data_IF_091550894927
#
_entry.id   IF_091550894927
#
_cell.length_a   1.000
_cell.length_b   1.000
_cell.length_c   1.000
_cell.angle_alpha   90.00
_cell.angle_beta   90.00
_cell.angle_gamma   90.00
#
_symmetry.space_group_name_H-M   'P 1'
#
loop_
_entity.id
_entity.type
_entity.pdbx_description
1 polymer ?
#
# COMPACT_ATOMS: atom_id res chain seq x y z
N UNK A 1 2.33 -6.24 -3.02
CA UNK A 1 1.48 -6.85 -1.11
C UNK A 1 0.69 -5.86 -1.16
N UNK A 2 -0.29 -6.33 -0.44
CA UNK A 2 -1.46 -5.76 -0.13
C UNK A 2 -1.72 -5.45 1.18
N UNK A 3 -1.49 -4.46 2.18
CA UNK A 3 -1.27 -4.37 4.01
C UNK A 3 -2.81 -3.37 3.87
N UNK A 4 -3.01 -4.60 5.01
CA UNK A 4 -4.38 -3.91 5.41
C UNK A 4 -5.21 -4.79 6.70
N UNK A 5 -5.10 -4.06 8.05
CA UNK A 5 -5.43 -4.78 8.91
C UNK A 5 -6.94 -5.46 9.01
N UNK A 6 -7.66 -4.76 8.31
CA UNK A 6 -9.28 -5.15 7.99
C UNK A 6 -9.48 -6.24 6.77
N UNK A 7 -9.54 -7.33 7.42
CA UNK A 7 -9.35 -8.71 6.24
C UNK A 7 -10.46 -8.55 4.87
N UNK A 8 -11.14 -7.30 5.35
CA UNK A 8 -12.65 -7.17 3.85
C UNK A 8 -12.23 -6.65 3.63
N UNK A 9 -11.38 -5.75 3.79
CA UNK A 9 -10.83 -4.46 2.75
C UNK A 9 -9.55 -5.61 1.87
N UNK A 10 -8.57 -6.40 2.30
CA UNK A 10 -8.36 -7.61 1.68
C UNK A 10 -9.09 -8.26 0.82
N UNK A 11 -9.97 -8.88 1.05
CA UNK A 11 -11.04 -9.64 0.11
C UNK A 11 -11.42 -8.77 -0.82
N UNK A 12 -12.15 -7.38 -0.93
CA UNK A 12 -12.86 -6.62 -1.77
C UNK A 12 -11.38 -6.49 -2.82
N UNK A 13 -10.30 -5.88 -2.26
CA UNK A 13 -9.44 -5.69 -3.29
C UNK A 13 -9.16 -7.25 -4.42
N UNK A 14 -8.94 -8.33 -3.80
CA UNK A 14 -9.00 -9.56 -4.54
C UNK A 14 -9.83 -9.62 -5.63
N UNK A 15 -11.29 -9.31 -5.56
CA UNK A 15 -12.19 -9.99 -5.94
C UNK A 15 -11.96 -8.47 -7.12
N UNK A 16 -11.74 -7.01 -6.90
CA UNK A 16 -11.52 -6.02 -7.83
C UNK A 16 -10.40 -6.36 -8.71
N UNK A 17 -9.53 -6.67 -8.19
CA UNK A 17 -8.36 -6.99 -9.01
C UNK A 17 -8.54 -8.28 -10.21
N UNK A 18 -9.40 -9.00 -9.87
CA UNK A 18 -9.43 -10.63 -10.26
C UNK A 18 -8.56 -11.26 -10.01
N UNK A 19 -7.68 -10.79 -8.85
CA UNK A 19 -6.65 -12.18 -8.53
C UNK A 19 -7.24 -13.56 -8.39
N UNK A 20 -6.76 -14.01 -9.00
CA UNK A 20 -6.81 -15.85 -9.26
C UNK A 20 -6.45 -16.85 -7.76
N UNK A 21 -6.26 -17.34 -7.46
CA UNK A 21 -5.83 -17.99 -6.58
C UNK A 21 -4.43 -18.56 -6.72
N UNK A 22 -3.68 -18.54 -8.10
CA UNK A 22 -2.18 -18.50 -8.26
C UNK A 22 -1.56 -16.86 -8.90
N UNK A 23 -2.24 -16.06 -8.23
CA UNK A 23 -1.86 -14.49 -8.53
C UNK A 23 -0.81 -14.40 -7.16
N UNK A 24 0.29 -13.85 -7.99
CA UNK A 24 1.14 -13.11 -7.23
C UNK A 24 0.76 -12.82 -6.06
N UNK A 25 0.02 -11.71 -5.53
CA UNK A 25 -0.81 -11.09 -4.61
C UNK A 25 -1.25 -11.27 -3.23
N UNK A 26 -0.11 -11.21 -2.48
CA UNK A 26 0.51 -11.17 -1.09
C UNK A 26 -0.71 -10.87 -0.34
N UNK A 27 -1.40 -11.42 0.22
CA UNK A 27 -2.26 -10.13 1.75
C UNK A 27 -1.68 -10.69 3.12
N UNK A 28 -1.61 -9.31 3.77
CA UNK A 28 -1.29 -9.47 5.23
C UNK A 28 -1.68 -8.46 5.91
N UNK A 29 -2.10 -8.58 7.31
CA UNK A 29 -2.86 -7.75 8.31
C UNK A 29 -2.20 -6.93 9.21
N UNK A 30 -0.80 -7.33 9.14
CA UNK A 30 0.50 -6.70 9.77
C UNK A 30 1.40 -5.94 9.38
N UNK A 31 2.00 -4.65 10.13
CA UNK A 31 3.30 -4.15 8.92
C UNK A 31 4.66 -5.37 9.35
N UNK A 32 4.83 -5.86 10.29
CA UNK A 32 5.14 -7.20 10.47
C UNK A 32 5.46 -8.19 9.43
N UNK A 33 4.19 -8.53 8.85
CA UNK A 33 4.43 -9.48 7.83
C UNK A 33 4.70 -8.97 6.62
N UNK A 34 3.76 -7.77 6.31
CA UNK A 34 4.65 -6.84 5.23
C UNK A 34 5.60 -6.69 5.35
N UNK A 35 7.08 -6.71 6.20
CA UNK A 35 8.22 -6.30 5.80
C UNK A 35 8.93 -7.46 5.60
N UNK A 36 8.38 -8.96 6.62
CA UNK A 36 9.30 -9.59 6.57
C UNK A 36 8.72 -10.19 4.86
N UNK A 37 7.71 -10.35 4.13
CA UNK A 37 7.22 -10.42 2.73
C UNK A 37 8.32 -10.00 2.04
N UNK A 38 8.59 -8.22 2.50
CA UNK A 38 9.21 -6.81 1.22
C UNK A 38 10.69 -7.59 1.66
N UNK A 39 11.39 -8.19 2.60
CA UNK A 39 12.74 -8.62 2.93
C UNK A 39 12.78 -9.84 2.40
N UNK A 40 12.15 -10.97 2.28
CA UNK A 40 12.11 -12.44 1.29
C UNK A 40 12.78 -12.12 0.01
N UNK A 41 12.99 -13.35 -0.83
CA UNK A 41 13.78 -13.04 -2.14
C UNK A 41 12.76 -13.23 -3.07
N UNK A 42 10.91 -12.86 -2.50
CA UNK A 42 10.17 -12.68 -3.24
C UNK A 42 10.07 -10.89 -3.96
N UNK A 43 10.45 -11.35 -5.60
CA UNK A 43 10.21 -9.67 -6.04
C UNK A 43 8.35 -9.39 -6.19
N UNK A 44 8.58 -7.91 -4.67
CA UNK A 44 7.33 -7.50 -4.93
C UNK A 44 7.57 -6.18 -5.56
N UNK A 45 6.35 -6.27 -6.71
CA UNK A 45 6.87 -4.96 -7.73
C UNK A 45 6.02 -3.75 -7.36
N UNK A 46 5.05 -3.81 -6.04
CA UNK A 46 4.25 -3.01 -5.77
C UNK A 46 3.06 -3.06 -4.44
N UNK A 47 3.50 -2.05 -3.41
CA UNK A 47 2.90 -2.31 -2.43
C UNK A 47 1.71 -1.32 -2.08
N UNK A 48 0.28 -1.94 -1.73
CA UNK A 48 -0.77 -1.28 -1.35
C UNK A 48 -1.16 -1.22 -0.39
N UNK A 49 -1.18 -0.16 0.65
CA UNK A 49 -1.57 -0.01 1.98
C UNK A 49 -2.53 1.10 2.09
N UNK A 50 -3.38 1.12 3.25
CA UNK A 50 -4.07 2.23 4.26
C UNK A 50 -3.20 3.21 4.72
N UNK A 51 -3.73 4.53 4.73
CA UNK A 51 -2.45 5.78 4.98
C UNK A 51 -3.08 5.33 6.65
N UNK A 52 -3.98 5.39 7.43
CA UNK A 52 -4.28 5.44 8.67
C UNK A 52 -3.98 6.74 9.23
N UNK A 53 -4.92 6.53 10.47
CA UNK A 53 -4.74 7.69 11.07
C UNK A 53 -4.28 7.49 12.45
N UNK A 54 -3.70 9.10 12.99
CA UNK A 54 -3.00 8.39 14.21
C UNK A 54 -3.15 10.09 14.81
N UNK A 55 -3.62 10.02 16.35
CA UNK A 55 -3.62 11.21 16.75
C UNK A 55 -2.58 11.41 17.24
N UNK A 56 -1.11 10.93 17.72
CA UNK A 56 -0.54 11.30 18.68
C UNK A 56 0.73 10.62 17.85
N UNK A 57 1.68 10.61 16.47
CA UNK A 57 2.30 9.38 15.99
C UNK A 57 2.11 9.64 14.65
N UNK A 58 3.15 9.12 14.10
CA UNK A 58 3.23 8.26 12.76
C UNK A 58 2.04 7.87 12.11
N UNK A 59 1.49 8.07 10.94
CA UNK A 59 0.30 7.18 10.43
C UNK A 59 0.86 5.76 10.23
N UNK A 60 -0.09 4.75 9.62
CA UNK A 60 0.32 3.45 9.56
C UNK A 60 1.56 3.38 8.18
N UNK A 61 0.97 4.24 7.42
CA UNK A 61 1.68 4.55 6.15
C UNK A 61 2.88 5.18 6.77
N UNK A 62 3.08 6.30 7.05
CA UNK A 62 4.48 6.86 8.00
C UNK A 62 5.29 5.62 8.37
N UNK A 63 4.87 5.02 9.23
CA UNK A 63 5.44 3.71 9.95
C UNK A 63 5.92 2.86 8.78
N UNK A 64 5.13 2.80 7.57
CA UNK A 64 5.83 2.14 6.53
C UNK A 64 6.44 2.50 5.65
N UNK A 65 6.69 3.67 5.27
CA UNK A 65 7.49 3.88 4.50
C UNK A 65 8.86 3.89 5.18
N UNK A 66 9.20 4.44 6.64
CA UNK A 66 10.39 4.71 7.60
C UNK A 66 10.75 3.43 7.24
N UNK A 67 10.35 2.21 7.60
CA UNK A 67 10.84 1.02 7.89
C UNK A 67 11.47 0.23 6.33
N UNK A 68 10.59 0.72 5.50
CA UNK A 68 11.43 0.11 4.18
C UNK A 68 12.02 0.97 3.83
N UNK A 69 12.26 2.19 3.97
CA UNK A 69 13.91 2.89 4.03
C UNK A 69 14.86 2.45 4.48
N UNK A 70 14.47 2.10 5.86
CA UNK A 70 15.89 1.08 6.70
C UNK A 70 16.44 0.46 6.35
N UNK A 71 15.68 -0.73 6.03
CA UNK A 71 15.33 -1.52 5.59
C UNK A 71 16.04 -1.92 4.06
N UNK A 72 16.08 -0.49 3.44
CA UNK A 72 16.63 -0.66 1.95
C UNK A 72 15.45 -1.35 0.88
N UNK A 73 14.82 -1.40 1.49
CA UNK A 73 13.34 -1.80 0.42
C UNK A 73 13.13 -0.61 -0.34
N UNK A 74 13.14 -0.92 -1.77
CA UNK A 74 12.34 -0.50 -3.22
C UNK A 74 11.78 -0.59 -3.99
N UNK A 75 10.61 -0.82 -3.29
CA UNK A 75 9.08 -1.10 -3.82
C UNK A 75 8.26 0.19 -3.99
N UNK A 76 7.12 0.74 -5.00
CA UNK A 76 6.72 1.95 -4.88
C UNK A 76 5.18 0.98 -3.93
N UNK A 77 4.89 2.35 -3.22
CA UNK A 77 3.90 1.78 -2.33
C UNK A 77 2.43 3.17 -2.91
N UNK A 78 1.75 2.63 -2.66
CA UNK A 78 0.26 3.24 -3.21
C UNK A 78 -0.48 3.02 -2.18
N UNK A 79 -0.54 4.12 -1.66
CA UNK A 79 -2.06 4.11 -0.06
C UNK A 79 -3.37 4.53 -1.00
N UNK A 80 -4.33 3.64 -0.50
CA UNK A 80 -5.71 3.32 -0.96
C UNK A 80 -6.58 4.07 0.73
N UNK A 81 -6.92 4.79 0.49
CA UNK A 81 -7.31 5.78 1.37
C UNK A 81 -9.06 6.12 1.38
N UNK A 82 -9.96 6.05 2.74
CA UNK A 82 -11.08 6.83 2.55
C UNK A 82 -11.51 8.58 2.09
N UNK A 83 -12.25 8.94 1.23
CA UNK A 83 -12.03 10.45 0.63
C UNK A 83 -11.65 11.24 2.02
N UNK A 84 -12.43 11.05 3.13
CA UNK A 84 -12.36 12.32 3.90
C UNK A 84 -10.95 13.19 4.63
N UNK A 85 -9.81 12.07 4.04
CA UNK A 85 -8.45 13.42 4.56
C UNK A 85 -7.61 13.23 2.66
N UNK A 86 -8.02 12.50 2.16
CA UNK A 86 -7.47 11.95 1.21
C UNK A 86 -6.22 13.15 0.44
N UNK A 87 -6.83 14.61 -0.05
CA UNK A 87 -6.51 15.59 -0.27
C UNK A 87 -5.55 16.15 0.35
N UNK A 88 -5.12 16.12 1.73
CA UNK A 88 -4.77 16.88 2.46
C UNK A 88 -3.31 15.92 2.98
N UNK A 89 -3.98 14.23 3.10
CA UNK A 89 -2.63 13.02 3.51
C UNK A 89 -2.13 13.01 2.25
N UNK A 90 -2.16 13.29 1.09
CA UNK A 90 -1.32 12.67 -0.64
C UNK A 90 -0.29 13.61 -0.15
N UNK A 91 -0.31 14.79 -0.24
CA UNK A 91 1.40 15.76 -0.31
C UNK A 91 2.50 15.14 0.68
N UNK A 92 1.72 14.34 1.82
CA UNK A 92 2.44 14.26 3.16
C UNK A 92 3.28 12.94 2.41
N UNK A 93 2.09 11.60 2.32
CA UNK A 93 2.33 10.68 1.64
C UNK A 93 3.64 10.94 0.66
N UNK A 94 3.24 11.37 -0.48
CA UNK A 94 4.51 11.90 -1.62
C UNK A 94 5.95 12.45 -0.98
N UNK A 95 5.74 13.14 0.19
CA UNK A 95 6.91 13.69 0.61
C UNK A 95 7.40 12.68 1.40
N UNK A 96 7.07 11.64 2.09
CA UNK A 96 7.88 10.00 2.43
C UNK A 96 8.33 9.35 1.74
N UNK A 97 7.57 9.73 0.50
CA UNK A 97 8.46 8.14 -0.82
C UNK A 97 7.42 7.59 -1.26
N UNK A 98 5.93 7.95 -0.94
CA UNK A 98 5.00 7.34 -1.78
C UNK A 98 4.95 7.03 -2.84
N UNK A 99 4.75 6.07 -3.78
CA UNK A 99 4.31 6.71 -5.49
C UNK A 99 3.08 7.14 -5.36
N UNK A 100 1.90 7.16 -4.60
CA UNK A 100 0.55 7.69 -4.52
C UNK A 100 -0.51 7.62 -3.23
N UNK A 101 -1.30 8.03 -3.61
CA UNK A 101 -2.24 8.23 -2.24
C UNK A 101 -3.76 8.52 -3.38
N UNK A 102 -4.32 7.66 -3.33
CA UNK A 102 -5.65 7.49 -4.35
C UNK A 102 -6.99 7.07 -3.06
N UNK A 103 -8.15 7.72 -3.45
CA UNK A 103 -8.93 7.75 -2.81
C UNK A 103 -10.31 6.99 -3.71
N UNK A 104 -10.18 7.09 -4.72
CA UNK A 104 -11.47 5.96 -5.44
C UNK A 104 -10.70 4.84 -6.44
N UNK A 105 -11.44 3.97 -6.54
CA UNK A 105 -11.35 2.78 -7.57
C UNK A 105 -10.12 3.36 -8.53
N UNK A 106 -10.86 4.40 -9.30
CA UNK A 106 -10.31 4.83 -10.75
C UNK A 106 -9.15 5.23 -10.51
N UNK A 107 -9.10 6.46 -9.22
CA UNK A 107 -7.60 6.72 -9.20
C UNK A 107 -6.67 5.79 -8.95
N UNK A 108 -6.99 4.76 -7.90
CA UNK A 108 -6.10 3.71 -7.70
C UNK A 108 -5.35 2.55 -9.15
N UNK A 109 -6.42 2.46 -9.70
CA UNK A 109 -6.21 1.56 -10.99
C UNK A 109 -5.33 2.51 -11.89
N UNK A 110 -5.54 3.84 -12.34
CA UNK A 110 -4.71 4.55 -12.91
C UNK A 110 -3.51 4.67 -12.39
N UNK A 111 -2.92 4.54 -11.32
CA UNK A 111 -2.01 4.96 -10.30
C UNK A 111 -1.42 3.43 -10.32
N UNK A 112 -1.53 1.92 -10.42
CA UNK A 112 -1.44 0.92 -11.00
C UNK A 112 -0.53 0.62 -12.23
N UNK A 113 -1.60 1.15 -13.03
CA UNK A 113 -1.21 1.86 -14.64
C UNK A 113 0.12 2.26 -15.03
N UNK A 114 0.28 2.98 -14.21
CA UNK A 114 1.65 4.21 -14.09
C UNK A 114 2.91 3.32 -13.42
N UNK A 115 2.75 2.31 -12.77
CA UNK A 115 3.47 1.78 -12.12
C UNK A 115 3.91 0.74 -12.55
N UNK A 116 3.40 0.15 -13.12
CA UNK A 116 3.17 -1.11 -13.51
C UNK A 116 2.67 -1.10 -15.00
N UNK A 117 3.56 -0.55 -16.20
CA UNK A 117 3.25 -0.67 -17.41
C UNK A 117 3.37 -2.44 -17.73
N UNK A 118 2.61 -2.36 -18.98
CA UNK A 118 2.65 -3.64 -19.71
C UNK A 118 4.11 -3.75 -19.99
#
# INVERSE_FOLDING_TARGET
LWLDPNPKNNRLAQDLLQVGKDSPFVQVETLKEAMAVLQSEVNCELVISHWGYCTNGPSAGQELLDQMKDARVRCPVVFFSDNAFAAENRPVALRWGAADLTSSWVEFFQAVDRILPD
#
